data_IF_614751908922
#
_entry.id   IF_614751908922
#
_cell.length_a   1.000
_cell.length_b   1.000
_cell.length_c   1.000
_cell.angle_alpha   90.00
_cell.angle_beta   90.00
_cell.angle_gamma   90.00
#
_symmetry.space_group_name_H-M   'P 1'
#
loop_
_entity.id
_entity.type
_entity.pdbx_description
1 polymer ?
#
# COMPACT_ATOMS: atom_id res chain seq x y z
N UNK A 1 -11.43 -11.08 -18.40
CA UNK A 1 -10.62 -10.54 -17.21
C UNK A 1 -9.70 -11.07 -17.47
N UNK A 2 -8.30 -10.10 -17.59
CA UNK A 2 -7.30 -10.30 -18.19
C UNK A 2 -6.12 -10.67 -16.81
N UNK A 3 -5.30 -11.27 -16.54
CA UNK A 3 -4.70 -11.71 -15.03
C UNK A 3 -3.70 -10.75 -14.80
N UNK A 4 -4.32 -10.23 -13.95
CA UNK A 4 -3.22 -9.04 -13.17
C UNK A 4 -1.16 -9.32 -12.92
N UNK A 5 -0.84 -10.26 -12.94
CA UNK A 5 -0.01 -10.69 -13.31
C UNK A 5 0.45 -11.24 -14.29
N UNK A 6 0.04 -11.65 -15.76
CA UNK A 6 0.07 -11.86 -16.68
C UNK A 6 -0.14 -10.24 -17.27
N UNK A 7 -0.91 -9.51 -17.38
CA UNK A 7 -0.51 -7.91 -17.52
C UNK A 7 1.04 -7.16 -16.93
N UNK A 8 0.92 -7.70 -15.72
CA UNK A 8 2.33 -7.06 -15.16
C UNK A 8 3.62 -7.48 -16.00
N UNK A 9 3.69 -8.86 -16.15
CA UNK A 9 4.73 -9.70 -17.23
C UNK A 9 5.28 -9.46 -18.81
N UNK A 10 4.01 -8.84 -19.23
CA UNK A 10 3.75 -9.49 -20.38
C UNK A 10 3.24 -8.21 -21.13
N UNK A 11 3.34 -6.99 -20.77
CA UNK A 11 2.84 -5.47 -21.07
C UNK A 11 3.02 -5.22 -22.35
N UNK A 12 4.07 -5.75 -23.15
CA UNK A 12 4.36 -5.17 -24.88
C UNK A 12 3.90 -6.69 -25.50
N UNK A 13 3.44 -7.51 -25.03
CA UNK A 13 2.58 -8.95 -25.61
C UNK A 13 1.15 -8.29 -25.93
N UNK A 14 0.71 -7.85 -24.77
CA UNK A 14 -0.58 -6.74 -24.18
C UNK A 14 -1.01 -6.14 -25.16
N UNK A 15 0.00 -4.69 -25.42
CA UNK A 15 0.00 -3.62 -25.89
C UNK A 15 -0.26 -4.33 -27.61
N UNK A 16 0.40 -4.72 -28.21
CA UNK A 16 0.59 -5.56 -29.44
C UNK A 16 -0.83 -6.37 -29.94
N UNK A 17 -0.82 -7.43 -28.92
CA UNK A 17 -2.33 -8.10 -28.93
C UNK A 17 -3.74 -7.37 -29.37
N UNK A 18 -3.68 -5.98 -28.21
CA UNK A 18 -4.77 -4.89 -28.46
C UNK A 18 -4.60 -4.22 -29.45
N UNK A 19 -3.29 -3.62 -30.43
CA UNK A 19 -2.98 -3.67 -31.47
C UNK A 19 -4.04 -3.77 -32.49
N UNK A 20 -3.45 -5.31 -32.75
CA UNK A 20 -3.92 -6.43 -33.68
C UNK A 20 -5.28 -5.97 -33.75
N UNK A 21 -6.24 -6.13 -32.64
CA UNK A 21 -7.51 -5.90 -32.48
C UNK A 21 -8.05 -4.61 -33.12
N UNK A 22 -7.53 -3.89 -33.36
CA UNK A 22 -7.88 -2.27 -33.28
C UNK A 22 -8.25 -1.79 -32.38
N UNK A 23 -8.40 -1.93 -31.12
CA UNK A 23 -8.84 -1.73 -30.02
C UNK A 23 -8.16 -0.40 -29.21
N UNK A 24 -7.85 0.58 -28.77
CA UNK A 24 -7.35 1.49 -27.77
C UNK A 24 -7.80 0.99 -26.16
N UNK A 25 -6.31 0.90 -25.49
CA UNK A 25 -7.04 0.63 -24.62
C UNK A 25 -5.30 1.55 -23.88
N UNK A 26 -6.01 2.53 -22.69
CA UNK A 26 -4.76 3.44 -22.11
C UNK A 26 -3.91 2.35 -20.69
N UNK A 27 -2.86 1.39 -21.15
CA UNK A 27 -2.20 0.51 -20.37
C UNK A 27 -1.37 1.15 -19.77
N UNK A 28 -0.64 2.36 -19.85
CA UNK A 28 0.27 3.22 -19.43
C UNK A 28 -0.62 3.50 -18.13
N UNK A 29 -1.80 4.25 -18.17
CA UNK A 29 -2.44 4.74 -17.25
C UNK A 29 -2.98 3.67 -15.93
N UNK A 30 -2.83 2.23 -16.62
CA UNK A 30 -3.50 0.61 -15.89
C UNK A 30 -2.25 0.72 -15.16
N UNK A 31 -0.81 0.88 -15.50
CA UNK A 31 0.43 0.66 -15.16
C UNK A 31 0.48 1.47 -13.57
N UNK A 32 0.37 2.75 -14.04
CA UNK A 32 0.60 4.01 -12.83
C UNK A 32 -0.74 3.45 -11.79
N UNK A 33 -1.66 3.29 -12.18
CA UNK A 33 -3.01 2.53 -11.26
C UNK A 33 -2.21 1.24 -10.52
N UNK A 34 -1.72 0.57 -10.76
CA UNK A 34 -1.18 -0.84 -10.37
C UNK A 34 0.40 -0.71 -9.43
N UNK A 35 0.55 0.60 -9.74
CA UNK A 35 1.65 0.86 -9.18
C UNK A 35 1.33 1.61 -8.28
N UNK A 36 0.48 2.54 -8.00
CA UNK A 36 0.11 3.31 -7.00
C UNK A 36 -0.68 2.60 -5.36
N UNK A 37 -1.24 1.38 -6.63
CA UNK A 37 -1.59 0.67 -5.41
C UNK A 37 -1.09 -0.42 -4.81
N UNK A 38 -0.06 -1.50 -5.41
CA UNK A 38 0.92 -1.75 -5.01
C UNK A 38 2.24 -1.02 -4.02
N UNK A 39 2.19 0.06 -3.98
CA UNK A 39 2.83 1.34 -3.38
C UNK A 39 2.26 0.97 -2.20
N UNK A 40 1.25 1.63 -2.31
CA UNK A 40 -0.04 2.06 -1.30
C UNK A 40 0.25 0.78 -0.04
N UNK A 41 0.24 -0.47 -0.99
CA UNK A 41 0.11 -2.01 0.07
C UNK A 41 1.04 -2.31 0.61
N UNK A 42 2.42 -1.91 0.26
CA UNK A 42 3.54 -1.91 0.73
C UNK A 42 4.24 -0.53 2.20
N UNK A 43 3.50 0.11 1.70
CA UNK A 43 3.51 1.72 2.77
C UNK A 43 2.45 1.32 4.04
N UNK A 44 1.43 0.35 3.59
CA UNK A 44 0.84 -0.11 4.84
C UNK A 44 1.59 -0.92 5.50
N UNK A 45 1.80 -2.07 4.89
CA UNK A 45 2.73 -3.13 5.41
C UNK A 45 3.81 -2.69 6.45
N UNK A 46 4.42 -1.66 6.08
CA UNK A 46 5.57 -0.93 6.77
C UNK A 46 5.25 -0.07 7.73
N UNK A 47 4.26 0.34 7.75
CA UNK A 47 3.51 1.11 9.26
C UNK A 47 3.06 0.44 9.85
N UNK A 48 2.06 -0.97 9.41
CA UNK A 48 1.48 -1.88 10.21
C UNK A 48 2.79 -2.54 11.28
N UNK A 49 4.28 -2.85 10.66
CA UNK A 49 5.34 -3.27 11.03
C UNK A 49 6.19 -2.25 12.25
N UNK A 50 5.57 -0.72 11.74
CA UNK A 50 6.22 0.07 12.90
C UNK A 50 5.25 -0.14 14.23
N UNK A 51 4.01 0.10 13.86
CA UNK A 51 3.13 -0.21 15.00
C UNK A 51 3.17 -1.23 15.64
N UNK A 52 3.58 -2.44 14.98
CA UNK A 52 4.06 -3.69 16.33
C UNK A 52 5.00 -3.43 17.01
N UNK A 53 6.09 -2.99 16.41
CA UNK A 53 7.43 -2.63 17.00
C UNK A 53 7.43 -1.59 18.54
N UNK A 54 6.35 -0.57 17.99
CA UNK A 54 6.42 0.47 18.84
C UNK A 54 5.17 -0.01 19.96
N UNK A 55 4.35 -1.10 19.94
CA UNK A 55 4.02 -1.95 20.84
C UNK A 55 4.31 -2.52 21.41
N UNK A 56 5.33 -3.66 21.70
CA UNK A 56 6.28 -4.49 21.83
C UNK A 56 7.17 -3.36 22.60
N UNK A 57 7.43 -2.18 22.37
CA UNK A 57 8.13 -1.43 23.27
C UNK A 57 7.49 -0.79 24.40
N UNK A 58 6.52 -0.40 23.82
CA UNK A 58 5.46 -0.21 25.44
C UNK A 58 5.29 -0.96 26.01
N UNK A 59 4.85 -2.10 25.70
CA UNK A 59 4.69 -3.27 26.32
C UNK A 59 5.92 -3.47 27.68
N UNK A 60 6.97 -2.81 27.06
CA UNK A 60 8.13 -2.73 28.26
C UNK A 60 8.65 -1.55 29.30
N UNK A 61 7.57 -0.61 28.69
CA UNK A 61 7.76 0.46 29.11
C UNK A 61 6.69 0.86 31.06
N UNK A 62 6.70 1.73 31.74
CA UNK A 62 5.97 1.86 32.64
C UNK A 62 4.70 2.52 32.30
N UNK A 63 3.59 2.19 32.29
CA UNK A 63 2.54 2.52 32.10
C UNK A 63 1.80 3.34 32.95
N UNK A 64 1.71 4.79 31.86
CA UNK A 64 1.63 6.31 32.29
C UNK A 64 2.58 7.01 32.81
N UNK A 65 4.06 6.47 32.20
CA UNK A 65 5.34 7.21 32.18
C UNK A 65 5.12 8.78 31.15
N UNK A 66 5.84 9.38 31.45
CA UNK A 66 5.26 10.63 29.93
C UNK A 66 5.96 10.45 28.78
N UNK A 67 6.96 9.37 28.28
CA UNK A 67 7.79 8.51 27.94
C UNK A 67 6.09 7.50 27.35
N UNK A 68 5.76 6.95 28.18
CA UNK A 68 4.22 6.30 27.34
C UNK A 68 3.76 6.46 26.68
N UNK A 69 3.12 7.79 27.17
CA UNK A 69 1.86 8.76 26.95
C UNK A 69 2.26 9.67 24.79
N UNK A 70 3.55 9.97 25.22
CA UNK A 70 4.03 9.93 23.68
C UNK A 70 4.39 9.21 22.49
N UNK A 71 4.59 7.66 23.45
CA UNK A 71 4.78 6.72 22.48
C UNK A 71 3.01 6.33 22.16
N UNK A 72 1.98 6.69 22.78
CA UNK A 72 0.78 6.27 22.37
C UNK A 72 0.50 7.29 21.44
N UNK A 73 0.39 8.61 21.55
CA UNK A 73 0.08 9.85 20.50
C UNK A 73 0.75 9.32 18.96
N UNK A 74 1.80 8.67 19.19
CA UNK A 74 2.86 8.24 17.99
C UNK A 74 2.24 7.36 17.42
N UNK A 75 1.39 6.23 17.92
CA UNK A 75 0.84 4.95 17.85
C UNK A 75 -0.06 5.70 17.20
N UNK A 76 -0.85 6.21 17.72
CA UNK A 76 -2.13 6.99 17.28
C UNK A 76 -2.15 7.67 15.44
N UNK A 77 -1.00 8.26 15.40
CA UNK A 77 -1.09 8.45 13.90
C UNK A 77 -0.71 7.68 13.18
N UNK A 78 0.54 6.69 13.46
CA UNK A 78 0.61 5.63 12.63
C UNK A 78 -0.46 4.63 11.93
N UNK A 79 -1.28 4.45 13.74
CA UNK A 79 -2.75 3.97 12.98
C UNK A 79 -3.49 4.75 12.30
N UNK A 80 -3.58 5.99 12.12
CA UNK A 80 -4.01 7.03 11.37
C UNK A 80 -4.05 6.72 9.62
N UNK A 81 -2.65 7.08 9.61
CA UNK A 81 -1.88 6.85 8.28
C UNK A 81 -1.76 5.32 7.51
N UNK A 82 -2.25 4.26 8.43
CA UNK A 82 -2.60 2.96 8.13
C UNK A 82 -3.56 2.81 7.22
N UNK A 83 -4.53 3.54 8.11
CA UNK A 83 -5.81 3.30 6.97
C UNK A 83 -6.34 4.22 6.38
N UNK A 84 -5.66 5.22 6.42
CA UNK A 84 -5.48 6.03 4.84
C UNK A 84 -5.10 5.42 3.96
N UNK A 85 -3.45 4.65 4.16
CA UNK A 85 -2.67 3.89 2.97
C UNK A 85 -3.75 2.86 2.67
N UNK A 86 -4.54 1.88 3.71
CA UNK A 86 -5.46 1.21 3.41
C UNK A 86 -6.05 1.63 2.35
N UNK A 87 -7.12 2.54 2.71
CA UNK A 87 -8.02 3.10 2.27
C UNK A 87 -7.55 3.35 0.52
N UNK A 88 -6.59 4.23 0.22
CA UNK A 88 -6.09 4.42 -0.95
C UNK A 88 -5.88 3.26 -1.74
N UNK A 89 -5.32 2.24 -1.43
CA UNK A 89 -4.97 0.72 -1.75
C UNK A 89 -5.86 0.33 -2.37
N UNK A 90 -7.12 0.53 -1.66
CA UNK A 90 -8.69 -0.01 -2.27
C UNK A 90 -9.42 0.36 -2.85
N UNK A 91 -9.29 1.92 -3.24
CA UNK A 91 -9.83 3.17 -4.03
C UNK A 91 -9.15 2.91 -4.84
N UNK A 92 -7.64 2.72 -5.34
CA UNK A 92 -6.83 2.09 -6.60
C UNK A 92 -6.66 1.47 -7.53
#
# INVERSE_FOLDING_TARGET
>A
MIDINYFRRNLNELRESIARKKFSCDLDSLVELDRARRDAISAAETERAGQKSANAEMSQMEKGSPEFLEKVAQMKEIATKVKELETLAKES
#
